data_IF_170845170985
#
_entry.id   IF_170845170985
#
_cell.length_a   1.000
_cell.length_b   1.000
_cell.length_c   1.000
_cell.angle_alpha   90.00
_cell.angle_beta   90.00
_cell.angle_gamma   90.00
#
_symmetry.space_group_name_H-M   'P 1'
#
loop_
_entity.id
_entity.type
_entity.pdbx_description
1 polymer ?
#
# COMPACT_ATOMS: atom_id res chain seq x y z
N UNK A 1 2.18 -18.44 -10.49
CA UNK A 1 3.32 -18.35 -11.78
C UNK A 1 4.12 -19.06 -10.55
N UNK A 2 5.53 -20.26 -11.39
CA UNK A 2 6.20 -20.57 -10.33
C UNK A 2 7.38 -19.64 -10.21
N UNK A 3 7.88 -19.47 -8.81
CA UNK A 3 8.91 -18.87 -7.94
C UNK A 3 8.04 -17.69 -7.46
N UNK A 4 6.90 -17.98 -7.60
CA UNK A 4 5.96 -16.25 -6.62
C UNK A 4 6.53 -16.53 -5.23
N UNK A 5 6.06 -17.60 -4.67
CA UNK A 5 5.76 -17.70 -3.52
C UNK A 5 7.51 -17.64 -2.93
N UNK A 6 7.82 -18.17 -3.17
CA UNK A 6 9.92 -18.10 -3.17
C UNK A 6 10.39 -16.83 -3.09
N UNK A 7 9.97 -15.90 -4.22
CA UNK A 7 10.19 -14.66 -4.38
C UNK A 7 9.66 -13.61 -2.88
N UNK A 8 8.87 -13.55 -2.67
CA UNK A 8 7.93 -13.22 -1.54
C UNK A 8 8.90 -13.36 -0.44
N UNK A 9 9.14 -14.79 -0.15
CA UNK A 9 9.39 -15.61 1.16
C UNK A 9 10.88 -15.04 1.60
N UNK A 10 11.75 -15.05 0.55
CA UNK A 10 12.96 -14.53 0.05
C UNK A 10 13.28 -13.17 0.08
N UNK A 11 12.94 -12.47 -0.15
CA UNK A 11 12.54 -10.91 -0.38
C UNK A 11 13.27 -10.26 0.95
N UNK A 12 13.81 -9.39 0.50
CA UNK A 12 14.37 -8.29 1.98
C UNK A 12 13.06 -7.33 1.87
N UNK A 13 12.43 -7.01 1.31
CA UNK A 13 11.70 -6.33 1.52
C UNK A 13 10.66 -6.48 0.02
N UNK A 14 9.18 -6.31 0.49
CA UNK A 14 8.14 -6.83 -0.43
C UNK A 14 7.39 -4.85 -1.01
N UNK A 15 7.20 -4.45 -2.03
CA UNK A 15 6.28 -3.51 -2.42
C UNK A 15 5.45 -3.30 -3.09
N UNK A 16 4.37 -2.56 -2.49
CA UNK A 16 3.18 -2.55 -3.28
C UNK A 16 3.15 -1.14 -3.83
N UNK A 17 3.26 -0.60 -5.09
CA UNK A 17 3.05 -0.07 -5.39
C UNK A 17 1.86 1.11 -5.63
N UNK A 18 1.88 2.13 -5.66
CA UNK A 18 0.61 3.05 -5.13
C UNK A 18 -0.69 2.95 -6.73
N UNK A 19 -0.85 1.72 -7.00
CA UNK A 19 -1.95 0.78 -7.98
C UNK A 19 -3.22 1.04 -7.13
N UNK A 20 -4.21 0.78 -8.33
CA UNK A 20 -5.65 0.52 -7.57
C UNK A 20 -5.82 -0.66 -6.56
N UNK A 21 -6.09 -0.37 -5.48
CA UNK A 21 -6.41 -1.11 -4.40
C UNK A 21 -7.48 -2.67 -4.71
N UNK A 22 -8.60 -2.21 -5.88
CA UNK A 22 -9.57 -2.88 -6.00
C UNK A 22 -9.13 -4.01 -7.48
N UNK A 23 -8.54 -3.30 -8.41
CA UNK A 23 -8.67 -3.97 -9.83
C UNK A 23 -7.34 -4.42 -10.22
N UNK A 24 -6.10 -3.57 -9.39
CA UNK A 24 -4.61 -3.95 -9.94
C UNK A 24 -4.06 -4.96 -8.85
N UNK A 25 -4.13 -4.40 -7.56
CA UNK A 25 -3.60 -5.29 -6.35
C UNK A 25 -4.30 -6.48 -6.21
N UNK A 26 -5.57 -5.88 -6.19
CA UNK A 26 -6.84 -7.13 -5.85
C UNK A 26 -6.51 -8.17 -6.30
N UNK A 27 -6.62 -8.54 -7.37
CA UNK A 27 -6.83 -9.58 -8.54
C UNK A 27 -5.27 -10.46 -7.81
N UNK A 28 -4.42 -9.57 -7.97
CA UNK A 28 -2.97 -10.47 -7.52
C UNK A 28 -3.48 -11.32 -5.84
N UNK A 29 -3.58 -10.09 -5.39
CA UNK A 29 -3.93 -11.04 -3.32
C UNK A 29 -4.84 -11.89 -3.46
N UNK A 30 -6.09 -12.22 -5.02
CA UNK A 30 -7.12 -12.84 -4.60
C UNK A 30 -6.17 -14.70 -5.43
N UNK A 31 -4.96 -14.77 -5.77
CA UNK A 31 -4.35 -16.05 -6.40
C UNK A 31 -3.88 -16.37 -4.62
N UNK A 32 -4.22 -17.83 -4.80
CA UNK A 32 -4.12 -18.54 -3.57
C UNK A 32 -2.79 -18.85 -3.15
N UNK A 33 -2.43 -18.02 -1.64
CA UNK A 33 -1.09 -18.45 -0.94
C UNK A 33 -0.55 -16.76 -0.86
N UNK A 34 -0.85 -16.04 -1.93
CA UNK A 34 0.13 -14.59 -2.31
C UNK A 34 -0.15 -13.64 -0.60
N UNK A 35 -1.58 -13.31 -0.38
CA UNK A 35 -2.09 -12.92 0.95
C UNK A 35 -1.48 -13.62 2.08
N UNK A 36 -1.32 -14.91 1.96
CA UNK A 36 -0.60 -15.63 2.96
C UNK A 36 0.78 -15.51 3.64
N UNK A 37 1.67 -14.95 2.18
CA UNK A 37 3.23 -14.92 2.48
C UNK A 37 3.65 -13.82 2.57
N UNK A 38 2.56 -12.88 1.80
CA UNK A 38 2.87 -11.53 2.66
C UNK A 38 2.23 -11.44 4.15
N UNK A 39 1.59 -11.81 4.66
CA UNK A 39 1.21 -11.93 6.13
C UNK A 39 2.20 -12.49 6.62
N UNK A 40 3.05 -13.73 6.73
CA UNK A 40 4.46 -14.27 7.13
C UNK A 40 5.51 -13.42 6.69
N UNK A 41 5.21 -12.41 5.81
CA UNK A 41 6.61 -11.26 6.10
C UNK A 41 5.95 -9.87 5.92
N UNK A 42 4.85 -9.35 6.74
CA UNK A 42 4.25 -8.49 7.20
C UNK A 42 5.26 -7.27 7.78
N UNK A 43 6.14 -7.59 8.64
CA UNK A 43 6.68 -6.51 9.06
C UNK A 43 7.96 -6.08 7.81
N UNK A 44 8.36 -6.95 6.64
CA UNK A 44 8.77 -6.32 5.74
C UNK A 44 8.25 -6.36 4.26
N UNK A 45 6.61 -5.51 4.54
CA UNK A 45 5.85 -5.49 3.65
C UNK A 45 5.54 -3.96 3.97
N UNK A 46 6.11 -3.04 2.73
CA UNK A 46 5.67 -1.81 2.58
C UNK A 46 4.64 -1.57 1.47
N UNK A 47 3.80 -0.91 1.71
CA UNK A 47 3.05 -0.10 0.68
C UNK A 47 3.11 1.28 0.71
N UNK A 48 2.69 2.18 -1.07
CA UNK A 48 2.44 3.32 -0.72
C UNK A 48 0.79 3.25 -1.41
N UNK A 49 0.05 4.52 -0.86
CA UNK A 49 -1.37 4.97 -0.76
C UNK A 49 -1.18 5.08 -2.21
N UNK A 50 -1.85 4.96 -2.97
CA UNK A 50 -3.00 5.91 -4.16
C UNK A 50 -3.79 6.89 -4.17
N UNK A 51 -4.21 7.23 -2.61
CA UNK A 51 -5.14 8.36 -1.85
C UNK A 51 -4.26 9.03 -1.66
N UNK A 52 -4.69 10.42 -2.00
CA UNK A 52 -3.98 11.43 -1.64
C UNK A 52 -5.23 12.89 -1.37
N UNK A 53 -5.14 13.28 -0.21
CA UNK A 53 -6.34 14.28 -0.01
C UNK A 53 -7.61 13.52 -0.07
N UNK A 54 -7.83 12.39 0.42
CA UNK A 54 -9.53 12.10 0.39
C UNK A 54 -9.34 11.46 -1.34
N UNK A 55 -8.74 11.91 -2.28
CA UNK A 55 -8.87 11.57 -3.79
C UNK A 55 -7.66 10.68 -4.26
N UNK A 56 -8.39 9.84 -5.30
CA UNK A 56 -7.23 8.64 -5.90
C UNK A 56 -6.30 9.87 -6.57
N UNK A 57 -5.09 9.95 -6.74
CA UNK A 57 -4.63 10.30 -7.83
C UNK A 57 -4.88 10.15 -9.10
N UNK A 58 -5.34 9.29 -9.99
CA UNK A 58 -5.73 9.03 -11.13
C UNK A 58 -6.39 7.81 -10.86
N UNK A 59 -7.26 7.54 -12.11
CA UNK A 59 -8.21 6.15 -12.53
C UNK A 59 -9.23 6.17 -11.91
N UNK A 60 -9.93 4.89 -12.17
CA UNK A 60 -11.46 4.77 -11.13
C UNK A 60 -11.15 4.09 -9.73
N UNK A 61 -10.15 4.26 -8.80
CA UNK A 61 -9.72 3.56 -7.65
C UNK A 61 -10.34 4.52 -6.63
N UNK A 62 -10.99 5.43 -6.25
CA UNK A 62 -11.71 6.34 -5.92
C UNK A 62 -13.33 5.62 -5.61
N UNK A 63 -13.97 5.55 -7.17
CA UNK A 63 -15.24 4.74 -7.36
C UNK A 63 -15.58 3.23 -7.02
N UNK A 64 -14.19 2.95 -7.11
CA UNK A 64 -14.03 1.47 -7.02
C UNK A 64 -13.91 0.74 -5.37
N UNK A 65 -13.44 1.75 -4.61
CA UNK A 65 -13.24 1.76 -3.51
C UNK A 65 -14.62 1.64 -2.96
N UNK A 66 -15.33 2.62 -2.85
CA UNK A 66 -16.73 3.43 -2.58
C UNK A 66 -17.66 1.71 -3.04
N UNK A 67 -17.17 1.35 -4.25
CA UNK A 67 -18.07 0.16 -4.53
C UNK A 67 -18.23 -1.22 -3.82
N UNK A 68 -17.02 -1.07 -3.27
CA UNK A 68 -16.74 -2.05 -2.55
C UNK A 68 -16.64 -1.77 -0.34
N UNK A 69 -17.71 -0.47 -0.48
CA UNK A 69 -17.25 -0.50 0.78
C UNK A 69 -16.31 -0.24 1.73
N UNK A 70 -15.24 0.87 0.71
CA UNK A 70 -14.28 1.06 1.58
C UNK A 70 -14.24 2.54 1.08
N UNK A 71 -13.65 3.20 2.53
CA UNK A 71 -13.04 4.41 2.45
C UNK A 71 -12.12 5.20 1.25
N UNK A 72 -12.70 6.27 0.85
CA UNK A 72 -11.72 6.57 0.05
C UNK A 72 -10.37 7.73 0.70
N UNK A 73 -9.74 7.02 1.68
CA UNK A 73 -8.51 7.44 2.19
C UNK A 73 -7.36 6.30 2.65
N UNK A 74 -6.64 6.76 3.31
CA UNK A 74 -5.52 5.85 3.30
C UNK A 74 -5.77 4.82 4.37
N UNK A 75 -6.62 4.76 5.31
CA UNK A 75 -7.09 3.68 6.07
C UNK A 75 -7.94 2.81 5.63
N UNK A 76 -9.07 3.25 4.08
CA UNK A 76 -9.68 1.93 3.45
C UNK A 76 -8.61 1.53 2.55
N UNK A 77 -7.09 2.21 2.73
CA UNK A 77 -6.37 1.25 1.25
C UNK A 77 -5.66 0.39 2.42
N UNK A 78 -5.38 0.42 3.97
CA UNK A 78 -5.43 -0.25 4.73
C UNK A 78 -5.96 -1.54 5.02
N UNK A 79 -7.58 -0.96 5.17
CA UNK A 79 -8.78 -2.53 5.40
C UNK A 79 -8.70 -2.93 4.05
N UNK A 80 -8.63 -2.87 3.34
CA UNK A 80 -8.52 -3.53 1.48
C UNK A 80 -7.17 -4.33 1.23
N UNK A 81 -6.11 -4.25 2.32
CA UNK A 81 -4.78 -4.95 2.61
C UNK A 81 -4.54 -5.57 4.09
N UNK A 82 -5.35 -5.55 4.76
CA UNK A 82 -5.63 -6.35 5.73
C UNK A 82 -5.03 -7.81 5.74
N UNK A 83 -4.62 -8.84 6.30
CA UNK A 83 -4.15 -8.56 7.72
C UNK A 83 -2.67 -8.03 7.24
N UNK A 84 -2.43 -8.20 5.92
CA UNK A 84 -1.00 -8.41 5.50
C UNK A 84 -0.15 -7.02 5.45
N UNK A 85 -0.76 -6.16 5.53
CA UNK A 85 0.23 -4.64 5.44
C UNK A 85 0.87 -4.71 6.60
N UNK A 86 2.35 -4.16 6.68
CA UNK A 86 3.07 -3.70 7.74
C UNK A 86 3.49 -2.17 8.04
N UNK A 87 3.49 -1.96 7.15
CA UNK A 87 3.51 -0.19 6.59
C UNK A 87 2.83 0.35 5.42
N UNK A 88 2.34 1.18 5.81
CA UNK A 88 1.54 2.57 5.15
C UNK A 88 2.60 3.63 4.79
N UNK A 89 3.11 4.16 3.52
CA UNK A 89 3.26 5.38 2.97
C UNK A 89 2.14 6.11 2.73
N UNK A 90 1.69 7.08 3.00
CA UNK A 90 0.56 8.09 2.44
C UNK A 90 0.92 9.34 2.76
N UNK A 91 0.54 10.19 1.85
CA UNK A 91 0.45 11.68 1.31
C UNK A 91 0.94 12.37 2.57
N UNK A 92 1.55 13.27 2.81
CA UNK A 92 1.32 14.20 3.69
C UNK A 92 -0.28 15.28 3.54
N UNK A 93 -0.96 15.03 2.99
CA UNK A 93 -2.11 15.58 3.08
C UNK A 93 -3.02 15.00 4.03
N UNK A 94 -2.34 13.40 4.20
CA UNK A 94 -3.43 12.30 4.85
C UNK A 94 -2.90 12.29 6.01
N UNK A 95 -2.42 12.91 6.69
CA UNK A 95 -1.16 12.69 7.78
C UNK A 95 -2.28 12.33 8.77
N UNK A 96 -3.00 13.03 9.30
CA UNK A 96 -4.09 13.25 10.30
C UNK A 96 -4.64 11.59 9.94
N UNK A 97 -4.11 11.17 9.44
CA UNK A 97 -4.62 9.49 9.37
C UNK A 97 -3.93 8.73 10.18
N UNK A 98 -2.54 9.24 10.49
CA UNK A 98 -1.41 7.92 11.05
C UNK A 98 -1.98 7.26 12.24
N UNK A 99 -2.28 8.24 12.96
CA UNK A 99 -2.89 7.44 14.43
C UNK A 99 -4.04 6.30 14.37
N UNK A 100 -4.88 6.68 13.08
CA UNK A 100 -5.68 5.35 13.21
C UNK A 100 -5.27 4.49 12.68
N UNK A 101 -4.37 4.52 11.68
CA UNK A 101 -3.63 3.09 10.68
C UNK A 101 -2.47 2.82 11.87
N UNK A 102 -2.31 3.13 12.99
CA UNK A 102 -0.99 2.50 14.35
C UNK A 102 -2.37 2.19 15.26
N UNK A 103 -3.74 2.61 15.48
CA UNK A 103 -4.44 1.50 16.08
C UNK A 103 -5.05 -0.01 15.35
N UNK A 104 -5.11 0.13 14.37
CA UNK A 104 -4.80 -1.36 13.46
C UNK A 104 -3.83 -1.72 13.19
N UNK A 105 -2.62 -1.77 13.71
CA UNK A 105 -1.44 -2.58 13.43
C UNK A 105 -0.49 -2.03 12.40
N UNK A 106 -0.90 -1.01 11.43
CA UNK A 106 -0.62 -0.77 10.12
C UNK A 106 0.99 0.53 10.69
N UNK A 107 1.73 0.85 10.59
CA UNK A 107 2.68 1.66 10.79
C UNK A 107 2.62 2.77 9.52
N UNK A 108 2.37 3.91 9.63
CA UNK A 108 2.09 4.92 8.91
C UNK A 108 3.23 6.10 8.59
N UNK A 109 3.46 6.47 7.69
CA UNK A 109 4.57 7.35 7.13
C UNK A 109 4.84 8.16 6.22
N UNK A 110 4.50 9.15 6.36
CA UNK A 110 3.57 10.65 5.96
C UNK A 110 4.84 11.32 4.82
N UNK A 111 4.92 10.91 3.59
CA UNK A 111 5.58 11.62 2.58
C UNK A 111 5.06 11.97 1.12
N UNK A 112 5.96 12.98 0.18
CA UNK A 112 5.59 13.01 -0.49
C UNK A 112 4.85 11.67 -1.89
N UNK A 113 4.04 11.66 -2.17
CA UNK A 113 3.99 10.44 -2.18
C UNK A 113 3.33 10.60 -4.31
N UNK A 114 3.28 12.25 -4.86
CA UNK A 114 3.23 12.55 -6.19
C UNK A 114 4.40 12.22 -7.19
N UNK A 115 4.55 11.47 -7.68
CA UNK A 115 5.29 11.14 -8.94
C UNK A 115 5.74 11.75 -10.15
N UNK A 116 5.42 12.97 -10.18
CA UNK A 116 5.39 14.22 -11.42
C UNK A 116 6.55 14.21 -11.62
N UNK A 117 8.11 13.53 -11.76
CA UNK A 117 9.03 13.56 -12.15
C UNK A 117 10.22 12.64 -11.90
N UNK A 118 11.02 12.12 -12.35
CA UNK A 118 12.30 11.11 -11.69
C UNK A 118 12.72 11.50 -10.79
N UNK A 119 12.94 12.86 -10.21
CA UNK A 119 13.12 13.13 -8.92
C UNK A 119 12.94 12.34 -7.69
N UNK A 120 11.24 12.68 -7.89
CA UNK A 120 10.51 12.86 -6.71
C UNK A 120 10.05 10.90 -7.05
N UNK A 121 9.78 10.38 -7.72
CA UNK A 121 9.75 8.89 -7.81
C UNK A 121 11.07 8.39 -7.22
N UNK A 122 12.21 8.83 -7.42
CA UNK A 122 13.73 8.44 -6.37
C UNK A 122 13.65 8.72 -5.14
N UNK A 123 12.84 9.53 -4.47
CA UNK A 123 12.72 10.14 -3.20
C UNK A 123 12.17 9.47 -2.42
N UNK A 124 10.76 9.13 -3.24
CA UNK A 124 9.73 8.11 -2.36
C UNK A 124 10.65 6.95 -2.47
N UNK A 125 11.00 6.57 -3.60
CA UNK A 125 11.65 5.12 -3.42
C UNK A 125 12.75 5.06 -2.46
N UNK A 126 13.52 6.02 -2.06
CA UNK A 126 14.64 6.35 -0.60
C UNK A 126 13.53 5.83 0.81
N UNK A 127 12.54 6.41 0.66
CA UNK A 127 11.24 6.69 1.63
C UNK A 127 11.36 5.20 1.81
N UNK A 128 10.18 4.18 0.93
CA UNK A 128 10.13 3.25 0.60
C UNK A 128 11.18 2.09 1.21
N UNK A 129 12.40 2.34 0.60
CA UNK A 129 13.75 1.43 1.13
C UNK A 129 13.76 1.49 2.66
N UNK A 130 13.78 2.62 3.27
CA UNK A 130 13.98 3.03 4.37
C UNK A 130 13.12 2.76 5.41
N UNK A 131 11.98 2.34 5.17
CA UNK A 131 10.35 2.11 5.57
C UNK A 131 10.90 0.62 6.13
N UNK A 132 11.63 -0.22 5.70
CA UNK A 132 11.50 -1.77 5.74
C UNK A 132 12.08 -2.01 7.34
#
# INVERSE_FOLDING_TARGET
APGVLEAIAEAGLVVICPSNPVTSVGPVLAVPGIAAALGARRARVVAVSPIVGGAAVSGPAAALMRARGLDVSPLGVAAAYAPWLGTLVLDRRDAAHADALGRVGVRAIAADTLMTDPARERALARIVLEAA
#
